data_IF_883471993273
#
_entry.id   IF_883471993273
#
_cell.length_a   1.000
_cell.length_b   1.000
_cell.length_c   1.000
_cell.angle_alpha   90.00
_cell.angle_beta   90.00
_cell.angle_gamma   90.00
#
_symmetry.space_group_name_H-M   'P 1'
#
loop_
_entity.id
_entity.type
_entity.pdbx_description
1 polymer ?
#
# COMPACT_ATOMS: atom_id res chain seq x y z
N UNK A 1 16.25 -49.50 14.27
CA UNK A 1 14.81 -49.01 14.17
C UNK A 1 15.26 -47.23 14.95
N UNK A 2 15.76 -46.05 14.33
CA UNK A 2 16.26 -45.13 14.81
C UNK A 2 14.86 -44.39 15.18
N UNK A 3 14.43 -43.97 16.14
CA UNK A 3 13.54 -43.17 16.56
C UNK A 3 14.34 -41.52 16.05
N UNK A 4 13.44 -41.20 15.66
CA UNK A 4 13.58 -39.51 15.15
C UNK A 4 13.46 -38.46 16.68
N UNK A 5 14.42 -38.39 17.09
CA UNK A 5 14.26 -37.03 18.31
C UNK A 5 14.27 -35.59 17.58
N UNK A 6 13.26 -35.24 17.16
CA UNK A 6 13.05 -34.04 17.16
C UNK A 6 13.70 -33.07 17.53
N UNK A 7 14.62 -32.15 17.72
CA UNK A 7 14.71 -31.38 18.50
C UNK A 7 13.75 -29.93 18.25
N UNK A 8 13.37 -29.83 19.64
CA UNK A 8 12.50 -28.09 19.40
C UNK A 8 13.69 -27.34 19.55
N UNK A 9 13.94 -26.93 18.66
CA UNK A 9 14.10 -25.34 18.29
C UNK A 9 13.75 -24.39 18.94
N UNK A 10 13.39 -23.69 20.07
CA UNK A 10 12.99 -22.80 20.82
C UNK A 10 13.53 -21.37 20.62
N UNK A 11 13.47 -20.74 19.23
CA UNK A 11 14.03 -19.40 19.16
C UNK A 11 14.18 -19.00 20.31
N UNK A 12 15.04 -18.13 20.75
CA UNK A 12 14.74 -17.32 21.90
C UNK A 12 14.14 -15.73 21.32
N UNK A 13 13.51 -15.51 20.35
CA UNK A 13 13.28 -14.39 19.95
C UNK A 13 12.00 -14.73 20.44
N UNK A 14 11.12 -13.36 20.70
CA UNK A 14 9.89 -13.55 21.37
C UNK A 14 9.11 -13.20 20.13
N UNK A 15 7.87 -12.91 19.99
CA UNK A 15 7.11 -13.34 18.73
C UNK A 15 6.86 -11.67 18.17
N UNK A 16 6.77 -10.36 19.07
CA UNK A 16 7.33 -9.40 18.82
C UNK A 16 8.52 -8.64 18.48
N UNK A 17 9.73 -9.34 18.78
CA UNK A 17 11.19 -9.49 17.49
C UNK A 17 10.59 -9.80 16.58
N UNK A 18 9.98 -11.31 16.29
CA UNK A 18 9.39 -11.79 14.74
C UNK A 18 8.63 -10.93 14.14
N UNK A 19 8.13 -10.29 14.83
CA UNK A 19 7.06 -9.20 14.20
C UNK A 19 7.68 -7.46 13.88
N UNK A 20 8.66 -7.45 14.87
CA UNK A 20 9.28 -6.26 14.28
C UNK A 20 10.49 -6.30 13.30
N UNK A 21 11.19 -7.93 13.16
CA UNK A 21 12.09 -7.99 11.76
C UNK A 21 11.24 -8.27 10.46
N UNK A 22 10.06 -8.50 10.73
CA UNK A 22 9.22 -8.58 9.35
C UNK A 22 9.14 -7.36 9.02
N UNK A 23 8.93 -6.39 9.28
CA UNK A 23 8.93 -4.79 9.14
C UNK A 23 9.38 -4.56 7.16
N UNK A 24 10.70 -4.79 7.73
CA UNK A 24 11.50 -4.88 6.54
C UNK A 24 10.88 -5.45 5.48
N UNK A 25 10.43 -6.89 5.62
CA UNK A 25 10.21 -8.05 4.42
C UNK A 25 8.61 -6.61 3.31
N UNK A 26 7.93 -6.27 4.07
CA UNK A 26 6.53 -5.23 3.57
C UNK A 26 6.96 -3.58 2.91
N UNK A 27 8.59 -3.68 2.96
CA UNK A 27 8.28 -2.38 2.81
C UNK A 27 8.47 -2.01 1.19
N UNK A 28 7.88 -1.19 1.22
CA UNK A 28 7.15 -1.11 -0.36
C UNK A 28 8.57 0.25 -0.58
N UNK A 29 9.51 -0.38 -1.63
CA UNK A 29 10.38 0.69 -2.49
C UNK A 29 9.48 1.40 -3.74
N UNK A 30 9.19 3.02 -3.51
CA UNK A 30 8.42 3.51 -4.32
C UNK A 30 9.63 3.98 -5.75
N UNK A 31 9.52 3.67 -6.83
CA UNK A 31 10.64 3.37 -8.53
C UNK A 31 10.14 5.07 -9.03
N UNK A 32 10.83 5.22 -10.12
CA UNK A 32 11.09 6.50 -11.02
C UNK A 32 10.88 7.48 -10.86
N UNK A 33 10.89 8.01 -9.56
CA UNK A 33 10.39 9.01 -8.95
C UNK A 33 10.56 10.63 -9.29
N UNK A 34 11.70 10.91 -10.18
CA UNK A 34 12.54 11.30 -10.66
C UNK A 34 11.50 11.91 -12.11
N UNK A 35 10.63 11.15 -12.50
CA UNK A 35 9.99 10.70 -14.07
C UNK A 35 8.36 10.94 -13.81
N UNK A 36 7.87 10.86 -12.55
CA UNK A 36 6.57 11.12 -12.17
C UNK A 36 6.43 12.78 -11.67
N UNK A 37 5.10 12.93 -11.90
CA UNK A 37 4.28 14.16 -11.49
C UNK A 37 4.86 14.43 -9.81
N UNK A 38 5.50 15.62 -9.18
CA UNK A 38 6.00 16.31 -8.22
C UNK A 38 4.64 16.36 -7.07
N UNK A 39 3.59 17.01 -7.75
CA UNK A 39 2.04 16.70 -7.00
C UNK A 39 1.90 15.20 -6.69
N UNK A 40 2.14 13.97 -7.47
CA UNK A 40 1.10 13.04 -6.86
C UNK A 40 3.04 11.92 -5.80
N UNK A 41 3.94 12.33 -6.02
CA UNK A 41 5.32 11.70 -5.69
C UNK A 41 4.84 12.48 -4.16
N UNK A 42 4.83 13.40 -3.76
CA UNK A 42 4.35 13.96 -2.44
C UNK A 42 3.28 14.12 -2.13
N UNK A 43 2.05 13.62 -2.40
CA UNK A 43 1.19 12.80 -1.80
C UNK A 43 1.33 11.61 -1.54
N UNK A 44 1.94 10.60 -2.25
CA UNK A 44 2.55 9.47 -1.64
C UNK A 44 3.55 9.12 -0.98
N UNK A 45 4.19 10.02 -0.48
CA UNK A 45 5.20 10.53 0.57
C UNK A 45 4.60 11.57 1.77
N UNK A 46 3.33 11.79 1.56
CA UNK A 46 2.61 12.20 2.75
C UNK A 46 2.17 11.67 3.58
N UNK A 47 1.37 12.36 5.04
CA UNK A 47 1.28 11.19 6.31
C UNK A 47 0.22 10.63 5.98
N UNK A 48 -1.16 10.88 5.07
CA UNK A 48 -1.69 10.38 4.75
C UNK A 48 -1.79 9.23 4.01
N UNK A 49 -0.48 8.60 3.57
CA UNK A 49 -0.50 7.86 2.92
C UNK A 49 1.20 6.24 3.96
N UNK A 50 0.31 5.01 3.44
CA UNK A 50 1.06 4.12 3.87
C UNK A 50 1.60 3.12 2.93
N UNK A 51 2.82 2.89 2.50
CA UNK A 51 3.77 2.13 1.78
C UNK A 51 3.83 0.74 2.38
N UNK A 52 2.55 -0.42 2.13
CA UNK A 52 3.10 -1.47 2.34
C UNK A 52 2.96 -2.57 1.21
N UNK A 53 3.64 -3.41 1.05
CA UNK A 53 3.55 -4.84 -0.51
C UNK A 53 2.00 -5.41 -0.73
N UNK A 54 1.72 -5.58 1.29
CA UNK A 54 0.24 -5.99 1.57
C UNK A 54 -0.66 -5.18 1.26
N UNK A 55 -0.67 -3.91 1.60
CA UNK A 55 -1.58 -3.19 1.57
C UNK A 55 -2.36 -3.24 -0.21
N UNK A 56 -3.66 -2.79 -0.13
CA UNK A 56 -4.39 -2.77 -1.25
C UNK A 56 -5.59 -0.80 -0.87
N UNK A 57 -5.35 -0.81 -1.87
CA UNK A 57 -6.51 0.57 -1.43
C UNK A 57 -7.71 0.79 -3.01
N UNK A 58 -8.93 1.01 -2.67
CA UNK A 58 -9.97 1.11 -4.09
C UNK A 58 -9.25 1.99 -4.73
N UNK A 59 -8.75 2.06 -6.34
CA UNK A 59 -8.33 3.05 -6.93
C UNK A 59 -9.12 4.60 -6.78
N UNK A 60 -10.73 4.66 -6.28
CA UNK A 60 -11.76 5.62 -6.35
C UNK A 60 -11.17 6.35 -5.04
N UNK A 61 -10.96 5.51 -3.94
CA UNK A 61 -10.41 6.11 -2.86
C UNK A 61 -9.16 7.01 -2.86
N UNK A 62 -8.45 6.33 -3.21
CA UNK A 62 -6.72 6.66 -3.83
C UNK A 62 -6.75 8.28 -4.15
N UNK A 63 -8.03 8.21 -5.67
CA UNK A 63 -7.80 9.72 -6.02
C UNK A 63 -8.37 10.61 -5.01
N UNK A 64 -9.66 10.17 -4.56
CA UNK A 64 -10.41 11.37 -3.84
C UNK A 64 -9.32 11.76 -2.75
N UNK A 65 -8.79 10.93 -1.98
CA UNK A 65 -7.48 11.73 -1.15
C UNK A 65 -6.52 12.09 -1.72
N UNK A 66 -6.17 12.23 -3.05
CA UNK A 66 -5.26 12.79 -3.78
C UNK A 66 -5.68 14.28 -4.06
N UNK A 67 -7.02 14.40 -4.71
CA UNK A 67 -8.03 15.61 -4.68
C UNK A 67 -8.21 16.47 -3.08
N UNK A 68 -8.38 15.62 -2.05
CA UNK A 68 -7.99 16.49 -0.73
C UNK A 68 -6.75 16.46 -0.02
N UNK A 69 -5.88 15.86 -0.51
CA UNK A 69 -4.35 16.69 -0.14
C UNK A 69 -4.08 17.24 -1.40
N UNK A 70 -4.48 17.45 -2.78
CA UNK A 70 -4.48 18.54 -3.51
C UNK A 70 -5.09 20.30 -2.47
N UNK A 71 -6.50 19.86 -2.79
CA UNK A 71 -6.75 21.26 -1.79
C UNK A 71 -6.31 21.49 -0.60
N UNK A 72 -6.36 20.80 0.30
CA UNK A 72 -5.22 21.25 1.56
C UNK A 72 -4.07 21.88 1.33
N UNK A 73 -3.28 21.68 0.20
CA UNK A 73 -1.81 22.03 0.05
C UNK A 73 -1.88 23.52 -1.15
N UNK A 74 -3.18 23.68 -1.51
CA UNK A 74 -3.53 24.71 -2.57
C UNK A 74 -2.80 24.12 -4.30
N UNK A 75 -3.13 23.07 -4.09
CA UNK A 75 -2.30 22.64 -5.94
C UNK A 75 -3.34 21.92 -6.89
N UNK A 76 -3.17 22.27 -8.12
CA UNK A 76 -3.56 21.58 -8.83
C UNK A 76 -3.53 20.23 -9.05
N UNK A 77 -4.82 19.35 -9.01
CA UNK A 77 -5.47 18.21 -8.99
C UNK A 77 -4.78 17.73 -10.48
N UNK A 78 -4.16 16.96 -10.71
CA UNK A 78 -4.17 15.64 -12.26
C UNK A 78 -5.48 15.33 -12.23
N UNK A 79 -5.66 14.99 -13.27
CA UNK A 79 -7.21 14.27 -14.08
C UNK A 79 -6.29 12.27 -13.65
N UNK A 80 -7.59 11.80 -13.11
CA UNK A 80 -7.70 10.49 -12.93
C UNK A 80 -6.99 9.57 -13.73
N UNK A 81 -6.60 10.13 -15.48
CA UNK A 81 -5.96 8.74 -16.15
C UNK A 81 -4.23 9.40 -15.76
N UNK A 82 -3.87 10.50 -16.16
CA UNK A 82 -2.78 11.51 -15.52
C UNK A 82 -1.99 10.37 -14.21
N UNK A 83 -3.57 10.99 -13.02
CA UNK A 83 -2.90 10.32 -11.91
C UNK A 83 -3.24 8.36 -11.91
N UNK A 84 -3.63 7.93 -12.60
CA UNK A 84 -3.49 6.78 -12.53
C UNK A 84 -1.78 5.88 -13.39
N UNK A 85 -1.55 6.55 -14.72
CA UNK A 85 -0.07 6.42 -15.78
C UNK A 85 0.88 6.81 -14.33
N UNK A 86 0.78 8.01 -13.69
CA UNK A 86 1.65 8.37 -12.38
C UNK A 86 1.39 6.84 -11.47
N UNK A 87 0.71 6.79 -11.08
CA UNK A 87 0.49 6.14 -9.77
C UNK A 87 1.27 4.46 -9.87
N UNK A 88 0.58 3.52 -11.67
CA UNK A 88 1.78 2.91 -12.17
C UNK A 88 3.21 3.21 -11.85
N UNK A 89 3.80 4.40 -12.88
CA UNK A 89 5.23 4.84 -12.83
C UNK A 89 6.28 5.03 -11.93
N UNK A 90 5.19 4.93 -10.51
CA UNK A 90 5.76 4.58 -8.45
C UNK A 90 5.88 3.43 -8.70
N UNK A 91 5.41 2.45 -9.28
CA UNK A 91 5.45 1.16 -8.96
C UNK A 91 4.09 0.94 -7.95
N UNK A 92 2.98 1.57 -8.03
CA UNK A 92 1.93 1.14 -7.54
C UNK A 92 0.62 0.48 -8.44
N UNK A 93 0.62 -1.23 -8.38
CA UNK A 93 0.47 -1.63 -9.44
C UNK A 93 -1.10 -2.08 -9.40
N UNK A 94 -1.94 -1.57 -10.57
CA UNK A 94 -3.41 -1.16 -10.82
C UNK A 94 -3.82 -2.77 -10.99
N UNK A 95 -4.37 -3.31 -10.19
CA UNK A 95 -5.38 -4.26 -10.11
C UNK A 95 -6.77 -4.13 -10.76
N UNK A 96 -7.51 -4.57 -11.74
CA UNK A 96 -8.93 -4.60 -12.38
C UNK A 96 -9.91 -5.16 -10.99
N UNK A 97 -9.23 -6.19 -10.42
CA UNK A 97 -10.69 -6.92 -9.79
C UNK A 97 -9.69 -6.77 -8.32
N UNK A 98 -9.98 -6.26 -7.38
CA UNK A 98 -9.45 -6.57 -5.98
C UNK A 98 -11.11 -6.81 -4.91
N UNK A 99 -10.99 -7.59 -4.27
CA UNK A 99 -12.27 -8.16 -3.16
C UNK A 99 -11.57 -7.03 -2.04
N UNK A 100 -12.60 -6.52 -1.71
CA UNK A 100 -12.57 -5.62 -0.41
C UNK A 100 -13.66 -6.09 0.36
N UNK A 101 -13.14 -6.67 1.65
CA UNK A 101 -14.00 -6.71 2.54
C UNK A 101 -14.87 -5.88 3.26
N UNK A 102 -16.38 -6.01 3.28
CA UNK A 102 -17.07 -4.62 3.60
C UNK A 102 -17.99 -5.09 5.11
N UNK A 103 -17.92 -6.38 5.60
CA UNK A 103 -18.51 -6.59 6.86
C UNK A 103 -19.19 -8.09 6.66
N UNK A 104 -19.80 -8.48 7.42
CA UNK A 104 -20.18 -9.85 8.03
C UNK A 104 -21.08 -9.82 6.42
N UNK A 105 -20.46 -11.09 5.53
CA UNK A 105 -20.61 -11.46 4.23
C UNK A 105 -21.06 -10.86 2.83
N UNK A 106 -20.35 -9.56 3.04
CA UNK A 106 -20.04 -8.17 2.26
C UNK A 106 -18.92 -8.42 1.81
N UNK A 107 -18.29 -8.99 0.41
CA UNK A 107 -17.43 -8.69 -0.58
C UNK A 107 -17.63 -7.75 -1.68
N UNK A 108 -16.96 -6.79 -1.41
CA UNK A 108 -17.00 -5.68 -2.44
C UNK A 108 -16.03 -5.79 -3.62
N UNK A 109 -16.19 -5.79 -4.90
CA UNK A 109 -15.52 -6.19 -5.99
C UNK A 109 -14.89 -5.01 -6.70
N UNK A 110 -13.54 -4.28 -6.40
CA UNK A 110 -13.21 -2.43 -7.35
C UNK A 110 -12.06 -2.63 -7.64
N UNK A 111 -11.79 -2.10 -8.55
CA UNK A 111 -10.37 -1.71 -8.88
C UNK A 111 -9.72 -1.18 -7.43
N UNK A 112 -8.28 -1.68 -7.42
CA UNK A 112 -7.41 -1.25 -6.78
C UNK A 112 -5.77 -0.83 -6.85
N UNK A 113 -5.34 -0.36 -6.62
CA UNK A 113 -3.58 -0.01 -6.44
C UNK A 113 -3.12 -1.01 -5.28
N UNK A 114 -2.20 -1.88 -5.50
CA UNK A 114 -0.95 -2.88 -4.80
C UNK A 114 -0.46 -1.66 -4.30
N UNK A 115 0.16 -2.22 -3.18
CA UNK A 115 1.53 -1.64 -2.05
C UNK A 115 0.91 0.20 -1.74
N UNK A 116 -0.06 0.42 -1.52
CA UNK A 116 -0.52 1.30 -0.96
C UNK A 116 -1.15 0.91 0.33
N UNK A 117 -1.50 1.80 1.24
CA UNK A 117 -2.94 2.40 2.09
C UNK A 117 -3.06 3.34 2.20
N UNK A 118 -4.26 3.75 2.51
CA UNK A 118 -4.38 5.01 2.98
C UNK A 118 -5.03 5.19 4.75
N UNK A 119 -4.37 5.59 5.42
CA UNK A 119 -4.15 5.70 6.91
C UNK A 119 -5.70 6.95 6.78
N UNK A 120 -6.10 6.46 7.40
CA UNK A 120 -7.75 7.27 7.38
C UNK A 120 -7.43 8.40 8.86
N UNK A 121 -7.97 9.68 8.78
CA UNK A 121 -7.74 10.13 9.57
C UNK A 121 -9.59 10.66 10.20
#
# INVERSE_FOLDING_TARGET
MSWYRGRYVTSRRTLAQWMTDSKKDYHFRVKNKDKADPTVVNFVFSENVNKDRRLYTACRTAYNCYLDYCQQQALTPLNNRYFKKNMELLGFVYQKHHRFYVGYYGNKVTTAYKNIGIVKQ
#
